data_IF_769001212278
#
_entry.id   IF_769001212278
#
_cell.length_a   1.000
_cell.length_b   1.000
_cell.length_c   1.000
_cell.angle_alpha   90.00
_cell.angle_beta   90.00
_cell.angle_gamma   90.00
#
_symmetry.space_group_name_H-M   'P 1'
#
loop_
_entity.id
_entity.type
_entity.pdbx_description
1 polymer ?
#
# COMPACT_ATOMS: atom_id res chain seq x y z
N UNK A 1 -46.17 -14.32 -36.84
CA UNK A 1 -46.01 -13.73 -35.31
C UNK A 1 -45.01 -14.41 -34.94
N UNK A 2 -43.90 -14.70 -34.62
CA UNK A 2 -43.36 -13.32 -33.04
C UNK A 2 -42.62 -14.36 -32.55
N UNK A 3 -42.33 -15.16 -32.49
CA UNK A 3 -41.14 -16.19 -31.40
C UNK A 3 -39.95 -16.88 -31.85
N UNK A 4 -39.49 -16.11 -32.95
CA UNK A 4 -38.10 -16.73 -33.50
C UNK A 4 -36.98 -15.72 -33.02
N UNK A 5 -37.44 -14.70 -32.57
CA UNK A 5 -36.62 -13.69 -32.51
C UNK A 5 -35.72 -13.83 -30.67
N UNK A 6 -35.89 -14.53 -29.91
CA UNK A 6 -35.96 -14.75 -28.40
C UNK A 6 -34.69 -15.94 -28.26
N UNK A 7 -34.64 -16.88 -28.89
CA UNK A 7 -33.55 -17.60 -29.09
C UNK A 7 -32.43 -17.05 -29.44
N UNK A 8 -31.80 -16.52 -30.33
CA UNK A 8 -30.76 -15.69 -30.44
C UNK A 8 -30.42 -14.76 -29.57
N UNK A 9 -31.06 -13.98 -28.48
CA UNK A 9 -30.34 -12.70 -27.57
C UNK A 9 -30.09 -13.74 -26.49
N UNK A 10 -30.61 -14.98 -25.94
CA UNK A 10 -29.83 -15.80 -24.67
C UNK A 10 -28.76 -16.47 -24.99
N UNK A 11 -28.20 -16.59 -26.39
CA UNK A 11 -26.88 -16.74 -26.58
C UNK A 11 -26.07 -15.88 -26.09
N UNK A 12 -25.86 -14.78 -26.84
CA UNK A 12 -25.24 -13.66 -26.39
C UNK A 12 -25.02 -13.21 -25.06
N UNK A 13 -26.03 -13.54 -24.16
CA UNK A 13 -25.71 -13.41 -22.62
C UNK A 13 -24.31 -14.29 -21.75
N UNK A 14 -23.85 -15.54 -22.47
CA UNK A 14 -22.92 -16.30 -22.43
C UNK A 14 -21.51 -16.28 -22.26
N UNK A 15 -21.48 -15.40 -23.50
CA UNK A 15 -20.20 -15.39 -23.95
C UNK A 15 -19.06 -14.65 -24.10
N UNK A 16 -19.56 -13.20 -22.76
CA UNK A 16 -18.10 -12.26 -22.98
C UNK A 16 -18.04 -11.47 -21.68
N UNK A 17 -18.00 -12.39 -20.63
CA UNK A 17 -16.91 -11.82 -19.38
C UNK A 17 -15.77 -13.01 -18.55
N UNK A 18 -14.68 -13.38 -19.56
CA UNK A 18 -13.78 -14.08 -19.30
C UNK A 18 -12.34 -13.52 -19.39
N UNK A 19 -12.10 -12.13 -19.63
CA UNK A 19 -11.24 -11.26 -19.53
C UNK A 19 -11.30 -10.23 -18.98
N UNK A 20 -11.20 -9.98 -17.17
CA UNK A 20 -10.57 -9.16 -16.77
C UNK A 20 -9.82 -10.18 -15.30
N UNK A 21 -9.30 -11.26 -15.74
CA UNK A 21 -8.07 -11.42 -14.55
C UNK A 21 -7.51 -10.23 -14.24
N UNK A 22 -8.08 -9.16 -13.14
CA UNK A 22 -7.33 -8.29 -12.64
C UNK A 22 -7.28 -9.54 -11.20
N UNK A 23 -6.68 -10.60 -11.16
CA UNK A 23 -5.38 -10.29 -10.72
C UNK A 23 -4.97 -9.01 -9.94
N UNK A 24 -5.59 -8.42 -8.91
CA UNK A 24 -4.69 -7.83 -8.05
C UNK A 24 -3.35 -8.08 -8.26
N UNK A 25 -2.63 -8.12 -9.65
CA UNK A 25 -1.39 -8.15 -9.68
C UNK A 25 -0.74 -6.71 -8.99
N UNK A 26 -0.76 -7.08 -7.51
CA UNK A 26 -0.16 -6.26 -6.61
C UNK A 26 0.35 -5.29 -7.00
N UNK A 27 -0.20 -3.83 -7.11
CA UNK A 27 0.40 -2.69 -7.80
C UNK A 27 1.88 -2.93 -8.64
N UNK A 28 1.51 -3.09 -9.47
CA UNK A 28 2.46 -3.20 -10.66
C UNK A 28 3.10 -1.83 -10.35
N UNK A 29 4.48 -1.80 -9.58
CA UNK A 29 5.20 -0.90 -8.53
C UNK A 29 5.63 0.18 -10.20
N UNK A 30 5.21 1.34 -10.03
CA UNK A 30 5.79 2.35 -10.83
C UNK A 30 6.79 2.13 -11.63
N UNK A 31 7.41 1.47 -12.86
CA UNK A 31 8.47 1.41 -13.40
C UNK A 31 9.01 3.14 -13.51
N UNK A 32 10.10 3.11 -13.15
CA UNK A 32 10.95 4.80 -12.85
C UNK A 32 10.14 5.57 -12.08
N UNK A 33 10.25 5.96 -10.98
CA UNK A 33 10.31 6.88 -10.24
C UNK A 33 11.61 6.21 -9.19
N UNK A 34 12.56 7.71 -9.62
CA UNK A 34 13.59 7.53 -8.87
C UNK A 34 13.45 8.10 -7.31
N UNK A 35 12.79 7.20 -7.24
CA UNK A 35 11.82 8.31 -5.08
C UNK A 35 12.38 6.85 -4.01
N UNK A 36 12.40 7.71 -3.20
CA UNK A 36 12.99 6.94 -1.61
C UNK A 36 11.13 7.04 -1.21
N UNK A 37 11.01 6.25 -0.84
CA UNK A 37 10.05 6.20 0.74
C UNK A 37 10.52 6.78 1.58
N UNK A 38 10.01 7.91 2.23
CA UNK A 38 9.76 8.53 3.59
C UNK A 38 8.88 8.36 4.76
N UNK A 39 9.27 6.97 5.58
CA UNK A 39 8.18 7.10 6.36
C UNK A 39 8.74 7.74 7.78
N UNK A 40 7.84 7.68 8.41
CA UNK A 40 7.50 8.78 10.04
C UNK A 40 6.74 8.03 11.02
N UNK A 41 7.52 7.85 12.45
CA UNK A 41 6.87 7.10 13.68
C UNK A 41 7.17 8.57 14.35
N UNK A 42 6.34 8.98 14.97
CA UNK A 42 5.98 9.59 16.15
C UNK A 42 5.99 8.97 17.20
N UNK A 43 7.00 10.01 18.39
CA UNK A 43 7.24 9.76 19.51
C UNK A 43 6.40 10.61 20.06
N UNK A 44 5.38 9.55 20.82
CA UNK A 44 3.84 10.16 21.57
C UNK A 44 4.51 10.85 22.84
N UNK A 45 5.62 10.93 23.51
CA UNK A 45 6.09 11.41 25.05
C UNK A 45 6.44 12.78 24.14
N UNK A 46 6.99 12.52 23.67
CA UNK A 46 8.44 14.12 23.08
C UNK A 46 7.45 14.45 21.98
N UNK A 47 6.41 14.59 21.55
CA UNK A 47 5.91 14.82 20.31
C UNK A 47 7.03 14.81 18.91
N UNK A 48 7.97 13.92 18.96
CA UNK A 48 8.89 14.30 17.96
C UNK A 48 8.74 13.07 16.67
N UNK A 49 9.04 14.00 15.50
CA UNK A 49 9.01 12.73 14.04
C UNK A 49 10.56 12.30 14.26
N UNK A 50 10.50 10.52 14.00
CA UNK A 50 11.74 10.05 13.58
C UNK A 50 11.63 9.39 12.10
N UNK A 51 12.41 10.02 11.18
CA UNK A 51 11.98 9.85 9.74
C UNK A 51 13.33 8.48 9.37
N UNK A 52 12.73 7.60 8.55
CA UNK A 52 13.39 6.41 8.18
C UNK A 52 13.03 6.67 6.56
N UNK A 53 14.42 6.44 5.51
CA UNK A 53 14.51 6.93 3.98
C UNK A 53 15.15 5.43 3.29
N UNK A 54 14.18 4.72 2.26
CA UNK A 54 14.67 3.65 1.63
C UNK A 54 13.53 3.63 0.22
N UNK A 55 14.42 3.03 -0.35
CA UNK A 55 14.04 2.49 -1.85
C UNK A 55 12.74 1.62 -1.65
N UNK A 56 12.52 0.78 -0.32
CA UNK A 56 11.62 -0.07 0.17
C UNK A 56 10.63 0.31 1.14
N UNK A 57 9.52 0.66 0.95
CA UNK A 57 8.65 1.53 1.98
C UNK A 57 8.51 0.43 3.48
N UNK A 58 9.16 -0.87 2.88
CA UNK A 58 9.29 -1.93 4.85
C UNK A 58 10.44 -1.38 5.58
N UNK A 59 11.38 -1.56 4.13
CA UNK A 59 12.62 -1.06 5.16
C UNK A 59 12.73 0.85 5.58
N UNK A 60 11.97 1.86 4.71
CA UNK A 60 12.28 2.96 5.24
C UNK A 60 11.28 3.11 6.60
N UNK A 61 10.19 1.74 7.01
CA UNK A 61 9.53 1.78 8.17
C UNK A 61 10.33 1.45 9.13
N UNK A 62 11.24 0.26 8.71
CA UNK A 62 11.97 -0.23 9.82
C UNK A 62 12.67 0.82 10.37
N UNK A 63 13.55 1.16 9.75
CA UNK A 63 14.26 2.59 10.03
C UNK A 63 13.93 3.79 10.89
N UNK A 64 12.71 3.92 10.22
CA UNK A 64 11.89 5.07 10.87
C UNK A 64 11.48 4.41 12.19
N UNK A 65 11.13 3.52 12.71
CA UNK A 65 11.02 2.70 14.08
C UNK A 65 11.66 2.44 14.70
N UNK A 66 13.43 2.08 14.46
CA UNK A 66 14.33 1.77 14.95
C UNK A 66 14.85 3.38 15.54
N UNK A 67 14.90 4.40 14.39
CA UNK A 67 15.45 5.43 15.12
C UNK A 67 14.49 5.89 16.13
N UNK A 68 12.99 5.50 15.96
CA UNK A 68 12.35 6.26 17.16
C UNK A 68 12.82 5.98 18.71
N UNK A 69 12.39 4.25 18.24
CA UNK A 69 12.80 3.26 19.53
C UNK A 69 14.26 3.77 20.04
N UNK A 70 14.95 4.20 19.45
CA UNK A 70 16.37 4.25 19.91
C UNK A 70 16.71 5.85 20.63
N UNK A 71 15.29 6.77 20.39
CA UNK A 71 15.56 7.65 21.36
C UNK A 71 14.35 7.69 22.07
N UNK A 72 13.95 6.65 22.68
CA UNK A 72 13.35 6.23 24.33
C UNK A 72 13.83 5.67 25.15
N UNK A 73 14.28 6.64 26.30
CA UNK A 73 15.01 6.18 27.35
C UNK A 73 14.16 5.33 28.46
N UNK A 74 14.42 4.20 28.65
CA UNK A 74 13.29 3.05 28.57
C UNK A 74 12.52 2.58 27.59
N UNK A 75 12.44 1.03 28.53
CA UNK A 75 11.40 -0.12 27.19
C UNK A 75 10.45 0.18 26.86
N UNK A 76 9.64 1.84 26.84
CA UNK A 76 8.50 2.01 26.37
C UNK A 76 8.01 1.70 25.07
N UNK A 77 7.98 0.02 25.19
CA UNK A 77 7.35 -0.20 24.07
C UNK A 77 6.40 0.42 22.86
N UNK A 78 5.48 1.16 23.88
CA UNK A 78 4.32 1.89 23.24
C UNK A 78 4.36 3.18 23.00
N UNK A 79 5.47 3.97 23.27
CA UNK A 79 5.80 5.31 22.79
C UNK A 79 6.38 5.44 21.86
N UNK A 80 6.31 4.59 20.63
CA UNK A 80 6.31 4.93 19.02
C UNK A 80 5.01 4.70 18.61
N UNK A 81 4.49 5.27 17.87
CA UNK A 81 3.34 5.19 16.76
C UNK A 81 3.72 5.38 15.57
N UNK A 82 2.99 4.49 14.43
CA UNK A 82 2.92 5.31 12.49
C UNK A 82 2.42 6.24 12.44
N UNK A 83 3.10 7.19 11.73
CA UNK A 83 2.26 8.28 11.69
C UNK A 83 2.01 8.51 9.65
N UNK A 84 3.15 8.42 9.14
CA UNK A 84 2.41 8.63 7.87
C UNK A 84 3.78 7.67 6.83
N UNK A 85 3.58 7.38 5.58
CA UNK A 85 4.85 7.50 4.77
C UNK A 85 4.14 7.54 3.62
N UNK A 86 5.42 8.06 2.96
CA UNK A 86 5.56 8.80 1.36
C UNK A 86 6.12 8.16 0.56
N UNK A 87 6.22 8.22 -0.97
CA UNK A 87 7.23 8.21 -1.97
C UNK A 87 7.46 9.70 -2.32
N UNK A 88 8.55 10.01 -2.23
CA UNK A 88 9.21 11.57 -2.64
C UNK A 88 10.55 10.97 -3.91
#
# INVERSE_FOLDING_TARGET
MKIQWIVNVLIAMVGLIAITSWADDGLTTSHYGSGEYHCYYLNVRTNQFHEGVASKKEKAMQQAEKACRSSIKKDDSTACEFAACRFK
#
